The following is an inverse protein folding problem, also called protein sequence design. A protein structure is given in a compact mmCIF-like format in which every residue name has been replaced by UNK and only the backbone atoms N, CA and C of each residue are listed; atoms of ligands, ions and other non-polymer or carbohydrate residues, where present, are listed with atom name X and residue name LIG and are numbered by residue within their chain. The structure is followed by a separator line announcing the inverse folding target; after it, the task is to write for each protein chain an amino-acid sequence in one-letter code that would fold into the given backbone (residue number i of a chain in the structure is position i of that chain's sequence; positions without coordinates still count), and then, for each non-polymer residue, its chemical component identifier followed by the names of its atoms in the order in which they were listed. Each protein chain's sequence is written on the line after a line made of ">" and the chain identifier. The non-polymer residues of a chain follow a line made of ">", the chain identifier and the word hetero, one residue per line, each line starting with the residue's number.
data_IF_699490588739
#
_entry.id   IF_699490588739
#
_cell.length_a   1.000
_cell.length_b   1.000
_cell.length_c   1.000
_cell.angle_alpha   90.00
_cell.angle_beta   90.00
_cell.angle_gamma   90.00
#
_symmetry.space_group_name_H-M   'P 1'
#
loop_
_entity.id
_entity.type
_entity.pdbx_description
1 polymer ?
#
# COMPACT_ATOMS: atom_id res chain seq x y z
N UNK A 1 6.63 -19.56 34.32
CA UNK A 1 6.92 -18.04 34.48
C UNK A 1 5.81 -17.24 33.30
N UNK A 2 5.11 -16.06 33.80
CA UNK A 2 3.55 -15.33 33.04
C UNK A 2 4.11 -14.93 32.78
N UNK A 3 3.70 -15.08 31.09
CA UNK A 3 3.73 -13.58 30.41
C UNK A 3 2.27 -13.13 31.02
N UNK A 4 2.22 -11.50 31.58
CA UNK A 4 1.47 -10.81 31.42
C UNK A 4 0.90 -9.95 30.67
N UNK A 5 -0.21 -10.06 30.25
CA UNK A 5 -0.65 -9.24 28.79
C UNK A 5 -0.88 -7.87 29.14
N UNK A 6 -0.41 -6.77 28.68
CA UNK A 6 -1.32 -5.55 29.34
C UNK A 6 -2.42 -5.24 28.94
N UNK A 7 -3.41 -5.23 29.71
CA UNK A 7 -4.64 -4.32 29.63
C UNK A 7 -4.51 -3.05 29.42
N UNK A 8 -5.15 -2.18 28.37
CA UNK A 8 -4.87 -0.99 28.61
C UNK A 8 -6.13 -0.58 29.22
N UNK A 9 -6.52 0.04 30.30
CA UNK A 9 -7.44 0.13 30.95
C UNK A 9 -8.21 1.57 29.91
N UNK A 10 -8.63 2.26 29.76
CA UNK A 10 -9.51 3.08 29.06
C UNK A 10 -10.50 3.26 29.61
N UNK A 11 -10.16 4.69 30.47
CA UNK A 11 -11.40 5.18 31.63
C UNK A 11 -12.92 5.18 30.98
N UNK A 12 -13.12 4.56 31.41
CA UNK A 12 -14.71 4.70 31.23
C UNK A 12 -15.62 5.53 30.53
N UNK A 13 -15.59 7.17 30.83
CA UNK A 13 -15.78 7.98 30.75
C UNK A 13 -15.27 8.37 29.27
N UNK A 14 -14.38 8.11 29.29
CA UNK A 14 -13.72 8.22 27.67
C UNK A 14 -14.02 7.39 26.67
N UNK A 15 -14.55 6.73 26.66
CA UNK A 15 -15.21 5.64 25.82
C UNK A 15 -16.55 6.11 25.41
N UNK A 16 -17.70 6.61 26.53
CA UNK A 16 -18.67 6.90 26.35
C UNK A 16 -18.27 8.45 25.45
N UNK A 17 -17.52 9.28 25.84
CA UNK A 17 -17.69 10.65 25.34
C UNK A 17 -17.45 10.10 23.58
N UNK A 18 -16.31 9.28 23.25
CA UNK A 18 -16.17 8.99 22.08
C UNK A 18 -17.33 8.48 21.31
N UNK A 19 -18.46 7.34 21.61
CA UNK A 19 -19.25 6.85 21.24
C UNK A 19 -20.24 7.92 20.95
N UNK A 20 -20.18 9.26 22.11
CA UNK A 20 -21.37 10.18 21.72
C UNK A 20 -21.09 11.43 20.68
N UNK A 21 -19.42 12.05 21.14
CA UNK A 21 -19.03 12.66 20.24
C UNK A 21 -18.29 13.16 19.14
N UNK A 22 -17.97 11.60 18.40
CA UNK A 22 -17.87 11.37 17.66
C UNK A 22 -18.87 11.69 16.22
N UNK A 23 -20.24 10.95 16.80
CA UNK A 23 -21.35 10.65 15.69
C UNK A 23 -22.15 12.15 15.76
N UNK A 24 -22.06 12.87 16.93
CA UNK A 24 -22.34 14.53 16.91
C UNK A 24 -21.86 15.17 15.88
N UNK A 25 -20.31 15.19 15.89
CA UNK A 25 -19.14 15.52 15.05
C UNK A 25 -19.62 15.06 13.48
N UNK A 26 -19.61 13.88 13.41
CA UNK A 26 -20.27 13.12 12.17
C UNK A 26 -21.28 14.15 11.80
N UNK A 27 -22.41 14.06 12.67
CA UNK A 27 -24.03 14.40 11.73
C UNK A 27 -23.65 16.09 11.63
N UNK A 28 -22.86 17.06 11.96
CA UNK A 28 -23.00 18.31 11.86
C UNK A 28 -21.74 18.47 10.94
N UNK A 29 -20.71 17.79 10.49
CA UNK A 29 -20.33 17.82 8.91
C UNK A 29 -20.87 17.60 8.02
N UNK A 30 -21.65 16.65 8.05
CA UNK A 30 -22.82 15.65 7.22
C UNK A 30 -23.87 16.96 6.92
N UNK A 31 -24.18 17.42 8.04
CA UNK A 31 -25.36 18.85 7.79
C UNK A 31 -24.80 19.89 6.90
N UNK A 32 -23.45 20.73 7.44
CA UNK A 32 -22.79 21.26 6.73
C UNK A 32 -22.75 21.58 5.61
N UNK A 33 -22.11 19.91 5.06
CA UNK A 33 -22.32 19.48 3.53
C UNK A 33 -23.37 19.92 2.70
N UNK A 34 -24.78 19.16 3.57
CA UNK A 34 -25.88 20.04 2.47
C UNK A 34 -26.26 21.12 2.81
N UNK A 35 -26.16 21.53 3.71
CA UNK A 35 -26.11 23.23 3.69
C UNK A 35 -25.91 24.09 2.88
N UNK A 36 -24.22 23.77 2.46
CA UNK A 36 -23.23 24.00 1.63
C UNK A 36 -24.13 24.09 -0.39
N UNK A 37 -24.54 22.51 -0.25
CA UNK A 37 -25.19 22.76 -1.60
C UNK A 37 -26.66 22.95 -2.18
N UNK A 38 -27.43 23.18 -1.01
CA UNK A 38 -28.50 23.92 -0.91
C UNK A 38 -28.03 25.59 -0.85
N UNK A 39 -26.85 25.53 -0.75
CA UNK A 39 -26.33 27.62 -1.33
C UNK A 39 -26.47 28.41 0.25
N UNK A 40 -26.69 27.46 1.08
CA UNK A 40 -26.61 28.37 2.41
C UNK A 40 -25.05 28.67 3.06
N UNK A 41 -24.80 29.93 3.06
CA UNK A 41 -23.52 30.18 4.06
C UNK A 41 -23.23 29.20 5.41
N UNK A 42 -22.29 28.17 5.52
CA UNK A 42 -22.27 27.23 6.75
C UNK A 42 -21.73 28.87 7.64
N UNK A 43 -20.90 29.46 7.75
CA UNK A 43 -20.42 30.54 8.53
C UNK A 43 -21.03 31.15 8.95
N UNK A 44 -22.06 32.39 7.76
CA UNK A 44 -23.06 33.31 8.51
C UNK A 44 -24.35 32.65 9.34
N UNK A 45 -24.83 31.16 9.21
CA UNK A 45 -25.37 30.79 10.34
C UNK A 45 -24.57 30.13 11.93
N UNK A 46 -23.30 30.25 11.77
CA UNK A 46 -22.10 29.83 12.75
C UNK A 46 -22.52 31.37 13.48
N UNK A 47 -21.90 31.85 12.76
CA UNK A 47 -22.47 33.53 13.48
C UNK A 47 -23.67 33.83 13.98
N UNK A 48 -24.95 33.39 13.54
CA UNK A 48 -25.87 33.62 13.77
C UNK A 48 -26.55 32.97 15.15
N UNK A 49 -26.14 31.83 15.08
CA UNK A 49 -26.16 30.72 16.18
C UNK A 49 -25.37 30.92 17.30
N UNK A 50 -24.69 31.84 16.94
CA UNK A 50 -23.23 31.85 18.16
C UNK A 50 -23.82 33.42 18.93
N UNK A 51 -24.50 34.30 17.91
CA UNK A 51 -25.12 35.54 18.49
C UNK A 51 -26.45 35.33 19.80
N UNK A 52 -26.87 33.93 19.45
CA UNK A 52 -28.32 33.96 20.00
C UNK A 52 -28.57 33.10 21.14
N UNK A 53 -27.40 32.32 21.76
CA UNK A 53 -27.30 31.63 22.96
C UNK A 53 -26.84 32.55 24.10
N UNK A 54 -27.63 32.72 25.00
CA UNK A 54 -27.65 32.64 25.94
C UNK A 54 -27.09 32.63 27.22
N UNK A 55 -25.67 33.43 27.19
CA UNK A 55 -24.48 32.53 28.17
C UNK A 55 -22.84 32.42 27.52
N UNK A 56 -22.58 32.53 26.45
CA UNK A 56 -21.49 33.03 25.51
C UNK A 56 -21.44 34.32 25.75
N UNK A 57 -20.69 35.12 26.26
CA UNK A 57 -20.61 36.52 26.30
C UNK A 57 -18.71 36.22 25.84
N UNK A 58 -18.73 36.22 23.62
CA UNK A 58 -17.72 37.22 23.56
C UNK A 58 -18.00 38.52 23.34
N UNK A 59 -17.65 39.80 23.84
CA UNK A 59 -17.79 40.80 23.77
C UNK A 59 -17.86 41.37 22.07
N UNK A 60 -18.74 41.34 21.88
CA UNK A 60 -19.07 42.07 20.43
C UNK A 60 -19.39 43.28 20.27
N UNK A 61 -18.81 44.66 20.32
CA UNK A 61 -19.13 45.83 20.07
C UNK A 61 -20.26 46.04 19.26
N UNK A 62 -20.74 46.08 18.80
CA UNK A 62 -22.16 46.79 17.70
C UNK A 62 -22.32 48.41 17.86
N UNK A 63 -21.69 48.84 16.65
CA UNK A 63 -22.03 50.41 16.55
C UNK A 63 -22.39 50.10 15.33
N UNK A 64 -23.92 50.10 14.53
CA UNK A 64 -23.82 51.02 12.98
C UNK A 64 -23.66 52.47 12.81
N UNK A 65 -23.22 52.43 12.01
CA UNK A 65 -23.25 54.37 10.96
C UNK A 65 -22.26 53.51 9.58
N UNK A 66 -23.53 53.87 8.65
CA UNK A 66 -23.42 54.61 7.33
C UNK A 66 -22.36 54.07 6.58
N UNK A 67 -22.73 53.45 5.00
CA UNK A 67 -22.08 53.51 4.07
C UNK A 67 -20.91 54.28 3.88
N UNK A 68 -19.72 53.82 3.85
CA UNK A 68 -18.74 54.41 2.68
C UNK A 68 -18.52 52.82 1.96
N UNK A 69 -18.62 53.24 0.89
CA UNK A 69 -17.84 51.73 -0.86
C UNK A 69 -16.13 52.19 -0.25
N UNK A 70 -15.99 51.10 0.82
CA UNK A 70 -14.53 50.88 0.74
C UNK A 70 -14.43 49.85 -0.18
N UNK A 71 -14.05 49.54 -1.39
CA UNK A 71 -13.45 48.17 -1.83
C UNK A 71 -11.97 48.52 -0.77
N UNK A 72 -12.00 47.05 -0.36
CA UNK A 72 -10.43 47.11 0.14
C UNK A 72 -9.49 46.75 -0.84
N UNK A 73 -9.26 48.34 -0.87
CA UNK A 73 -7.49 48.74 -1.68
C UNK A 73 -6.78 47.77 -0.53
N UNK A 74 -6.91 47.10 -0.88
CA UNK A 74 -5.64 45.93 -0.54
C UNK A 74 -3.81 46.37 -0.77
N UNK A 75 -3.17 46.82 0.19
CA UNK A 75 -2.54 47.71 0.31
C UNK A 75 -1.32 46.47 -0.86
N UNK A 76 -0.79 47.49 -1.85
CA UNK A 76 0.22 47.29 -3.04
C UNK A 76 1.21 45.80 -2.18
N UNK A 77 1.41 46.02 -0.99
CA UNK A 77 2.58 45.18 -0.48
C UNK A 77 1.66 44.30 -0.28
N UNK A 78 0.32 43.77 0.19
CA UNK A 78 0.01 42.61 0.20
C UNK A 78 -1.05 41.70 -0.63
N UNK A 79 -1.10 42.16 -2.00
CA UNK A 79 -1.18 41.59 -3.61
C UNK A 79 0.41 41.11 -3.81
N UNK A 80 1.32 41.91 -3.48
CA UNK A 80 2.86 41.55 -3.74
C UNK A 80 2.97 40.47 -2.97
N UNK A 81 2.82 39.98 -1.47
CA UNK A 81 3.11 39.08 -0.69
C UNK A 81 2.27 38.14 -1.42
N UNK A 82 1.18 38.01 -1.84
CA UNK A 82 -0.07 37.16 -2.33
C UNK A 82 0.60 36.59 -3.78
N UNK A 83 0.28 36.97 -4.63
CA UNK A 83 1.70 36.81 -5.26
C UNK A 83 2.60 35.73 -5.70
N UNK A 84 3.70 36.36 -4.48
CA UNK A 84 4.60 35.44 -4.20
C UNK A 84 4.38 34.52 -3.22
N UNK A 85 3.39 34.35 -2.92
CA UNK A 85 2.94 33.19 -1.74
C UNK A 85 2.00 32.23 -3.16
N UNK A 86 1.34 32.67 -4.61
CA UNK A 86 1.06 31.47 -5.87
C UNK A 86 2.17 31.54 -6.36
N UNK A 87 2.79 32.05 -6.63
CA UNK A 87 4.21 31.84 -7.15
C UNK A 87 5.00 30.77 -6.12
N UNK A 88 5.08 30.70 -5.12
CA UNK A 88 5.86 29.55 -4.35
C UNK A 88 5.02 27.95 -4.38
N UNK A 89 3.19 28.26 -3.85
CA UNK A 89 2.58 27.20 -4.21
C UNK A 89 2.35 26.51 -5.92
N UNK A 90 2.76 27.42 -6.92
CA UNK A 90 2.78 26.76 -8.23
C UNK A 90 3.53 26.13 -8.28
N UNK A 91 4.99 26.77 -8.03
CA UNK A 91 6.25 25.61 -8.33
C UNK A 91 6.33 24.87 -7.01
N UNK A 92 5.85 24.61 -5.69
CA UNK A 92 5.42 23.01 -4.96
C UNK A 92 4.66 22.30 -5.70
N UNK A 93 3.78 22.75 -6.33
CA UNK A 93 2.99 22.10 -7.20
C UNK A 93 3.36 21.28 -7.76
N UNK A 94 4.12 22.29 -8.98
CA UNK A 94 5.50 21.73 -10.44
C UNK A 94 5.90 20.62 -9.68
N UNK A 95 6.55 20.62 -8.99
CA UNK A 95 7.79 19.64 -8.24
C UNK A 95 6.97 18.67 -7.82
N UNK A 96 5.51 18.15 -7.03
CA UNK A 96 5.15 17.41 -6.70
C UNK A 96 4.29 16.74 -7.88
N UNK A 97 3.71 17.44 -8.70
CA UNK A 97 3.43 17.24 -9.74
C UNK A 97 4.62 15.68 -10.75
N UNK A 98 5.57 16.45 -10.83
CA UNK A 98 6.70 15.58 -11.18
C UNK A 98 7.43 14.30 -10.50
N UNK A 99 7.26 14.64 -9.05
CA UNK A 99 7.27 13.51 -8.03
C UNK A 99 6.43 12.64 -8.39
N UNK A 100 4.71 12.98 -8.03
CA UNK A 100 3.96 12.04 -8.48
C UNK A 100 4.14 11.01 -10.01
N UNK A 101 4.78 11.46 -11.29
CA UNK A 101 4.86 11.24 -12.31
C UNK A 101 6.06 9.98 -12.13
N UNK A 102 7.24 10.44 -11.40
CA UNK A 102 8.31 9.57 -11.21
C UNK A 102 7.68 8.24 -10.27
N UNK A 103 6.99 8.47 -9.26
CA UNK A 103 6.49 7.39 -8.48
C UNK A 103 5.42 6.73 -9.00
N UNK A 104 4.41 7.19 -10.07
CA UNK A 104 3.70 6.17 -10.96
C UNK A 104 4.81 5.26 -11.70
N UNK A 105 5.84 5.87 -12.59
CA UNK A 105 6.37 5.38 -13.28
C UNK A 105 7.12 3.89 -12.83
N UNK A 106 7.61 4.46 -11.30
CA UNK A 106 8.40 3.53 -10.75
C UNK A 106 7.29 2.02 -10.44
N UNK A 107 6.25 2.41 -10.61
CA UNK A 107 5.29 1.49 -9.43
C UNK A 107 4.82 0.68 -10.76
N UNK A 108 4.64 1.52 -12.01
CA UNK A 108 4.58 0.81 -13.50
C UNK A 108 5.59 -0.64 -13.76
N UNK A 109 6.71 -0.10 -13.79
CA UNK A 109 7.94 -0.71 -14.47
C UNK A 109 8.00 -2.12 -12.81
N UNK A 110 7.77 -1.78 -11.63
CA UNK A 110 7.78 -2.81 -10.83
C UNK A 110 6.55 -3.93 -10.59
N UNK A 111 5.29 -3.31 -10.91
CA UNK A 111 4.61 -4.55 -11.55
C UNK A 111 4.41 -5.19 -12.73
N UNK A 112 5.20 -4.95 -13.45
CA UNK A 112 5.38 -5.50 -15.17
C UNK A 112 6.47 -6.13 -14.63
N UNK A 113 7.65 -5.94 -13.84
CA UNK A 113 8.85 -7.01 -13.13
C UNK A 113 8.21 -7.84 -12.35
N UNK A 114 7.15 -7.86 -11.17
CA UNK A 114 6.42 -8.87 -10.55
C UNK A 114 5.40 -9.45 -11.35
N UNK A 115 5.04 -8.96 -12.18
CA UNK A 115 4.08 -9.97 -13.33
C UNK A 115 4.86 -11.15 -14.50
N UNK A 116 5.55 -10.43 -14.30
CA UNK A 116 6.95 -11.32 -15.31
C UNK A 116 7.21 -12.18 -14.37
N UNK A 117 7.53 -11.98 -12.98
CA UNK A 117 8.39 -13.23 -12.36
C UNK A 117 7.32 -14.30 -11.86
N UNK A 118 6.13 -13.26 -11.40
CA UNK A 118 5.00 -14.56 -10.90
C UNK A 118 4.79 -15.74 -12.23
N UNK A 119 4.97 -15.30 -13.32
CA UNK A 119 4.19 -15.77 -14.52
C UNK A 119 5.02 -16.68 -14.90
N UNK A 120 6.32 -16.34 -14.71
CA UNK A 120 7.81 -17.39 -14.80
C UNK A 120 7.63 -18.72 -13.50
N UNK A 121 7.28 -18.24 -12.68
CA UNK A 121 7.37 -19.10 -11.40
C UNK A 121 6.11 -19.49 -11.64
N UNK A 122 5.30 -19.54 -12.20
CA UNK A 122 3.66 -20.57 -11.86
C UNK A 122 3.69 -21.40 -13.14
N UNK A 123 4.99 -21.17 -14.38
CA UNK A 123 4.98 -22.11 -15.14
C UNK A 123 6.05 -23.34 -14.65
N UNK A 124 6.86 -22.21 -13.92
CA UNK A 124 8.27 -23.37 -13.64
C UNK A 124 7.90 -24.23 -12.34
N UNK A 125 7.07 -24.13 -11.44
CA UNK A 125 6.55 -24.78 -10.65
C UNK A 125 5.92 -25.67 -11.03
N UNK A 126 4.82 -25.51 -12.24
CA UNK A 126 3.96 -26.74 -12.83
C UNK A 126 4.72 -27.95 -14.06
N UNK A 127 5.87 -27.33 -14.05
CA UNK A 127 6.35 -28.00 -14.82
C UNK A 127 7.31 -29.26 -13.71
N UNK A 128 7.77 -28.61 -12.61
CA UNK A 128 8.45 -29.08 -12.00
C UNK A 128 7.47 -30.26 -11.30
N UNK A 129 6.29 -29.74 -10.81
CA UNK A 129 5.29 -30.35 -10.29
C UNK A 129 4.86 -31.82 -10.98
N UNK A 130 4.69 -31.47 -12.36
CA UNK A 130 4.34 -33.00 -13.53
C UNK A 130 5.52 -33.92 -13.54
N UNK A 131 6.72 -33.50 -13.43
CA UNK A 131 8.08 -33.84 -13.68
C UNK A 131 8.22 -34.60 -12.39
N UNK A 132 8.19 -34.16 -11.13
CA UNK A 132 8.28 -34.85 -9.87
C UNK A 132 7.22 -36.04 -10.01
N UNK A 133 5.79 -35.80 -10.29
CA UNK A 133 4.97 -36.76 -10.08
C UNK A 133 5.05 -38.37 -11.66
N UNK A 134 5.85 -38.21 -12.48
CA UNK A 134 6.23 -38.85 -13.57
C UNK A 134 7.43 -39.69 -12.62
N UNK A 135 8.30 -39.36 -11.60
CA UNK A 135 9.15 -40.11 -11.15
C UNK A 135 8.61 -40.58 -10.20
N UNK A 136 7.79 -40.07 -9.20
CA UNK A 136 7.50 -40.45 -7.97
C UNK A 136 6.44 -41.72 -8.37
N UNK A 137 6.13 -41.98 -9.60
CA UNK A 137 4.89 -43.04 -9.82
C UNK A 137 5.47 -44.24 -10.12
N UNK A 138 6.74 -43.82 -11.01
CA UNK A 138 7.45 -44.78 -11.51
C UNK A 138 8.48 -45.58 -10.15
N UNK A 139 8.81 -44.51 -8.98
CA UNK A 139 9.96 -44.94 -8.38
C UNK A 139 11.29 -44.56 -8.63
N UNK A 140 12.37 -44.35 -7.42
CA UNK A 140 13.41 -43.65 -7.50
C UNK A 140 14.50 -44.53 -8.43
N UNK A 141 14.30 -45.90 -8.04
CA UNK A 141 14.81 -46.90 -8.97
C UNK A 141 14.82 -46.84 -10.26
N UNK A 142 14.11 -47.22 -10.32
CA UNK A 142 13.34 -47.05 -12.31
C UNK A 142 13.80 -45.80 -12.69
N UNK A 143 13.84 -44.72 -12.18
CA UNK A 143 13.78 -43.22 -12.53
C UNK A 143 15.47 -43.25 -12.97
N UNK A 144 16.25 -44.05 -11.77
CA UNK A 144 17.64 -44.29 -11.69
C UNK A 144 18.52 -44.77 -12.69
N UNK A 145 17.49 -45.84 -12.98
CA UNK A 145 17.48 -47.04 -13.99
C UNK A 145 17.83 -46.64 -15.53
N UNK A 146 16.73 -45.57 -16.19
CA UNK A 146 15.90 -45.29 -17.05
C UNK A 146 17.47 -43.58 -17.13
N UNK A 147 17.46 -42.79 -16.35
CA UNK A 147 18.43 -41.79 -16.74
C UNK A 147 20.23 -41.89 -16.96
N UNK A 148 20.44 -43.74 -16.18
CA UNK A 148 21.29 -44.20 -16.34
C UNK A 148 21.73 -45.05 -17.64
N UNK A 149 20.91 -45.04 -18.88
CA UNK A 149 20.98 -44.99 -20.60
C UNK A 149 21.34 -43.70 -21.17
N UNK A 150 20.76 -42.89 -19.95
CA UNK A 150 20.93 -41.06 -20.81
C UNK A 150 22.36 -40.80 -20.99
N UNK A 151 22.65 -39.22 -21.47
CA UNK A 151 24.34 -38.61 -21.36
C UNK A 151 24.13 -38.19 -19.73
N UNK A 152 25.31 -37.35 -19.45
CA UNK A 152 25.18 -37.22 -18.34
C UNK A 152 24.07 -35.46 -18.23
N UNK A 153 24.78 -34.48 -19.34
CA UNK A 153 24.30 -33.55 -19.40
C UNK A 153 22.94 -33.73 -19.52
N UNK A 154 21.85 -34.92 -20.10
CA UNK A 154 20.61 -34.68 -20.58
C UNK A 154 20.02 -35.04 -18.94
N UNK A 155 21.04 -36.15 -18.03
CA UNK A 155 20.34 -36.37 -16.65
C UNK A 155 20.17 -34.83 -15.59
N UNK A 156 21.49 -34.28 -16.14
CA UNK A 156 21.86 -32.85 -15.42
C UNK A 156 20.25 -32.30 -15.35
N UNK A 157 19.93 -32.14 -16.96
CA UNK A 157 18.49 -31.18 -17.31
C UNK A 157 17.11 -31.53 -16.77
N UNK A 158 17.10 -33.21 -16.52
CA UNK A 158 15.95 -34.03 -16.19
C UNK A 158 16.11 -33.67 -14.83
N UNK A 159 17.07 -33.54 -14.19
CA UNK A 159 16.92 -33.69 -12.33
C UNK A 159 17.21 -32.25 -11.90
N UNK A 160 17.47 -31.33 -12.79
CA UNK A 160 17.48 -30.04 -12.72
C UNK A 160 15.76 -29.50 -12.40
N UNK A 161 15.09 -30.01 -13.58
CA UNK A 161 13.66 -30.01 -13.21
C UNK A 161 12.78 -30.85 -12.31
N UNK A 162 13.73 -31.73 -11.53
CA UNK A 162 12.94 -32.09 -10.09
C UNK A 162 12.65 -31.66 -9.40
N UNK A 163 11.97 -32.18 -8.01
CA UNK A 163 11.62 -31.68 -6.68
C UNK A 163 13.14 -32.46 -5.97
N UNK A 164 13.25 -31.26 -5.11
CA UNK A 164 14.64 -31.56 -4.38
C UNK A 164 15.22 -33.07 -3.40
N UNK A 165 13.88 -33.26 -3.30
CA UNK A 165 13.57 -34.77 -2.41
C UNK A 165 13.76 -36.02 -3.42
N UNK A 166 12.82 -36.27 -4.42
CA UNK A 166 13.03 -37.03 -5.31
C UNK A 166 14.34 -36.80 -6.06
N UNK A 167 14.81 -35.83 -6.41
CA UNK A 167 16.37 -35.78 -7.01
C UNK A 167 17.32 -36.89 -6.10
N UNK A 168 16.84 -36.15 -5.03
CA UNK A 168 18.01 -37.00 -3.89
C UNK A 168 18.02 -38.90 -3.55
N UNK A 169 16.86 -38.75 -4.00
CA UNK A 169 16.72 -40.46 -3.99
C UNK A 169 16.93 -40.91 -5.11
N UNK A 170 16.50 -40.09 -6.71
CA UNK A 170 17.43 -41.10 -7.84
C UNK A 170 18.65 -41.17 -7.70
N UNK A 171 19.67 -39.89 -7.18
CA UNK A 171 20.86 -40.20 -7.33
C UNK A 171 21.14 -41.09 -6.35
N UNK A 172 20.83 -40.95 -5.00
CA UNK A 172 21.10 -42.56 -4.16
C UNK A 172 21.29 -43.90 -4.68
N UNK A 173 20.40 -44.04 -5.98
CA UNK A 173 20.01 -45.38 -6.68
C UNK A 173 21.01 -45.37 -8.36
N UNK A 174 21.47 -44.20 -8.03
CA UNK A 174 22.82 -44.54 -9.01
C UNK A 174 24.13 -44.78 -8.21
N UNK A 175 24.83 -45.06 -9.92
CA UNK A 175 26.19 -45.41 -9.15
C UNK A 175 27.32 -44.35 -8.75
N UNK A 176 27.86 -44.56 -7.68
CA UNK A 176 28.29 -43.28 -7.02
C UNK A 176 29.48 -42.38 -7.95
N UNK A 177 30.32 -42.72 -8.58
CA UNK A 177 30.81 -42.00 -9.38
C UNK A 177 30.14 -41.39 -10.46
N UNK A 178 28.80 -41.62 -10.85
CA UNK A 178 28.19 -40.94 -12.28
C UNK A 178 27.50 -39.84 -11.32
N UNK A 179 26.45 -40.36 -9.88
CA UNK A 179 26.21 -39.18 -9.22
C UNK A 179 26.58 -37.87 -8.36
N UNK A 180 27.97 -38.28 -8.72
CA UNK A 180 29.42 -37.42 -8.19
C UNK A 180 29.56 -36.01 -9.23
N UNK A 181 29.95 -36.64 -10.55
CA UNK A 181 29.92 -36.15 -11.72
C UNK A 181 28.82 -35.14 -11.87
N UNK A 182 27.79 -35.64 -11.90
CA UNK A 182 25.93 -35.27 -12.29
C UNK A 182 25.29 -33.99 -10.58
N UNK A 183 26.16 -34.30 -9.89
CA UNK A 183 26.03 -33.08 -8.59
C UNK A 183 27.30 -31.84 -8.91
N UNK A 184 28.03 -32.40 -9.70
CA UNK A 184 29.40 -31.39 -9.42
C UNK A 184 28.81 -30.28 -10.82
N UNK A 185 28.26 -30.62 -11.79
CA UNK A 185 27.70 -30.02 -12.97
C UNK A 185 26.42 -29.11 -12.63
N UNK A 186 25.54 -29.65 -11.62
CA UNK A 186 24.66 -28.87 -11.00
C UNK A 186 24.97 -27.36 -10.15
N UNK A 187 26.22 -27.99 -9.70
CA UNK A 187 26.77 -26.80 -8.89
C UNK A 187 27.59 -25.81 -9.55
N UNK A 188 28.00 -25.92 -10.38
CA UNK A 188 28.75 -25.20 -11.37
C UNK A 188 27.69 -24.32 -12.58
#
# INVERSE_FOLDING_TARGET
>A
MAKQKTEKRTKKGQWFFLIIFVPVVFALILGAVLLSVLGVNVADLGKSMLNEVPGISMEADSTETGAEESAPQASQEELAAKEEEIASLEQQLEAKNTEIQELEQEIETTQVEQQAESSGQEQENSALQETAQVYESMGASAAASILSEMSNEEVVRHLSETGTEMRANILAEMEPQRASVILNSMSE
#
